data_IF_581890671239
#
_entry.id   IF_581890671239
#
_cell.length_a   1.000
_cell.length_b   1.000
_cell.length_c   1.000
_cell.angle_alpha   90.00
_cell.angle_beta   90.00
_cell.angle_gamma   90.00
#
_symmetry.space_group_name_H-M   'P 1'
#
loop_
_entity.id
_entity.type
_entity.pdbx_description
1 polymer ?
#
# COMPACT_ATOMS: atom_id res chain seq x y z
N UNK A 1 22.04 -17.19 9.83
CA UNK A 1 22.41 -16.72 7.99
C UNK A 1 23.78 -16.43 8.69
N UNK A 2 24.57 -18.06 8.10
CA UNK A 2 26.18 -18.96 8.18
C UNK A 2 26.92 -16.87 8.22
N UNK A 3 26.84 -16.47 7.36
CA UNK A 3 28.41 -15.46 7.53
C UNK A 3 27.57 -14.38 7.91
N UNK A 4 26.78 -13.83 8.36
CA UNK A 4 26.18 -12.88 9.17
C UNK A 4 26.02 -13.18 10.50
N UNK A 5 26.06 -14.29 10.74
CA UNK A 5 26.57 -14.74 11.95
C UNK A 5 27.88 -14.68 12.74
N UNK A 6 28.56 -14.89 11.68
CA UNK A 6 30.29 -14.70 12.12
C UNK A 6 30.59 -12.99 11.89
N UNK A 7 29.93 -11.89 11.85
CA UNK A 7 30.21 -10.60 11.79
C UNK A 7 30.46 -10.26 13.24
N UNK A 8 31.21 -10.35 13.74
CA UNK A 8 32.19 -10.19 15.10
C UNK A 8 31.69 -8.40 15.31
N UNK A 9 31.44 -7.50 14.90
CA UNK A 9 31.39 -6.24 15.17
C UNK A 9 29.51 -6.62 15.63
N UNK A 10 29.38 -5.74 16.79
CA UNK A 10 27.94 -5.99 17.20
C UNK A 10 27.23 -5.38 16.81
N UNK A 11 27.83 -3.69 16.28
CA UNK A 11 26.89 -2.59 15.33
C UNK A 11 26.55 -3.14 13.78
N UNK A 12 27.60 -3.74 13.41
CA UNK A 12 27.24 -4.81 12.35
C UNK A 12 25.94 -5.07 12.01
N UNK A 13 26.59 -6.39 12.75
CA UNK A 13 25.74 -7.22 12.56
C UNK A 13 24.16 -6.81 13.13
N UNK A 14 23.70 -6.33 14.52
CA UNK A 14 22.68 -5.13 15.00
C UNK A 14 22.02 -4.83 13.46
N UNK A 15 22.72 -3.91 12.96
CA UNK A 15 22.61 -3.04 11.96
C UNK A 15 21.77 -4.14 10.28
N UNK A 16 22.14 -4.83 10.23
CA UNK A 16 22.23 -5.89 8.92
C UNK A 16 21.08 -7.00 9.58
N UNK A 17 20.84 -7.53 10.55
CA UNK A 17 19.79 -8.45 10.81
C UNK A 17 18.31 -7.42 11.16
N UNK A 18 19.02 -6.30 11.44
CA UNK A 18 17.62 -5.44 12.04
C UNK A 18 16.97 -4.89 9.84
N UNK A 19 18.00 -4.47 9.31
CA UNK A 19 17.59 -4.19 8.10
C UNK A 19 16.80 -5.42 7.37
N UNK A 20 17.23 -7.23 7.54
CA UNK A 20 16.84 -7.78 6.81
C UNK A 20 15.32 -8.77 7.55
N UNK A 21 15.24 -8.40 8.91
CA UNK A 21 13.87 -8.40 9.02
C UNK A 21 13.05 -7.40 9.43
N UNK A 22 12.80 -6.38 9.65
CA UNK A 22 12.03 -5.42 9.28
C UNK A 22 12.29 -4.55 7.78
N UNK A 23 13.05 -4.37 7.45
CA UNK A 23 13.05 -3.69 5.55
C UNK A 23 13.07 -1.90 5.56
N UNK A 24 13.35 -1.86 7.41
CA UNK A 24 14.03 -0.54 7.18
C UNK A 24 14.82 0.30 6.68
N UNK A 25 14.93 1.31 6.27
CA UNK A 25 16.16 2.43 5.50
C UNK A 25 17.19 2.28 6.30
N UNK A 26 18.31 1.97 5.88
CA UNK A 26 19.34 2.17 6.49
C UNK A 26 20.02 3.63 7.40
N UNK A 27 19.22 4.57 7.02
CA UNK A 27 19.25 5.95 7.69
C UNK A 27 18.47 5.87 8.58
N UNK A 28 17.33 4.92 8.72
CA UNK A 28 16.22 5.12 9.64
C UNK A 28 17.07 4.01 10.67
N UNK A 29 17.79 3.44 10.43
CA UNK A 29 18.37 2.26 11.00
C UNK A 29 19.80 2.88 12.02
N UNK A 30 20.15 3.69 11.22
CA UNK A 30 21.29 4.55 11.71
C UNK A 30 20.85 5.37 13.00
N UNK A 31 19.68 5.85 12.79
CA UNK A 31 19.03 6.95 13.57
C UNK A 31 17.94 5.93 14.63
N UNK A 32 18.26 4.40 15.15
CA UNK A 32 17.47 4.12 15.89
C UNK A 32 18.54 4.94 17.67
N UNK A 33 16.97 5.38 18.60
CA UNK A 33 17.30 5.89 19.98
C UNK A 33 17.46 4.43 20.75
N UNK A 34 18.02 4.51 21.51
CA UNK A 34 18.01 3.62 22.63
C UNK A 34 17.06 2.49 22.93
N UNK A 35 15.90 3.17 23.18
CA UNK A 35 14.68 3.22 23.39
C UNK A 35 13.88 1.93 22.15
N UNK A 36 14.40 2.20 21.09
CA UNK A 36 13.14 1.72 19.96
C UNK A 36 13.68 -0.20 20.13
N UNK A 37 13.66 -0.67 20.86
CA UNK A 37 13.47 -1.92 20.94
C UNK A 37 12.27 -2.17 22.22
N UNK A 38 10.95 -2.80 22.40
CA UNK A 38 10.23 -3.18 23.44
C UNK A 38 9.67 -4.62 22.74
N UNK A 39 8.47 -5.12 23.05
CA UNK A 39 8.23 -6.69 23.29
C UNK A 39 6.29 -6.40 23.08
N UNK A 40 6.24 -7.17 22.13
CA UNK A 40 4.54 -7.72 22.25
C UNK A 40 4.15 -8.20 23.31
N UNK A 41 2.46 -8.41 23.51
CA UNK A 41 2.24 -9.51 24.50
C UNK A 41 2.18 -10.74 24.71
N UNK A 42 2.69 -11.24 23.19
CA UNK A 42 3.03 -12.26 23.42
C UNK A 42 4.92 -12.68 23.34
N UNK A 43 5.53 -11.71 23.82
CA UNK A 43 6.80 -11.57 23.78
C UNK A 43 7.99 -11.60 22.45
N UNK A 44 6.56 -11.46 21.26
CA UNK A 44 7.59 -10.93 20.23
C UNK A 44 8.17 -9.33 19.79
N UNK A 45 9.44 -9.57 19.58
CA UNK A 45 10.48 -8.15 19.47
C UNK A 45 9.66 -7.18 18.55
N UNK A 46 9.06 -6.01 18.96
CA UNK A 46 8.62 -4.44 18.89
C UNK A 46 9.41 -3.77 18.66
N UNK A 47 9.81 -3.41 16.85
CA UNK A 47 11.06 -1.97 16.46
C UNK A 47 9.73 -1.02 16.38
N UNK A 48 10.42 0.10 17.24
CA UNK A 48 9.88 1.42 16.64
C UNK A 48 10.93 2.50 16.08
N UNK A 49 10.84 2.69 14.53
CA UNK A 49 11.31 3.43 13.94
C UNK A 49 10.95 4.54 14.14
N UNK A 50 11.87 5.63 13.89
CA UNK A 50 11.21 7.08 13.91
C UNK A 50 10.79 7.84 12.90
N UNK A 51 10.00 8.99 12.79
CA UNK A 51 9.52 9.68 11.86
C UNK A 51 10.62 10.27 11.09
N UNK A 52 10.73 10.54 9.96
CA UNK A 52 11.92 11.20 9.11
C UNK A 52 10.90 12.11 7.67
N UNK A 53 11.55 11.55 6.49
CA UNK A 53 11.25 12.05 5.18
C UNK A 53 9.47 12.11 5.12
N UNK A 54 8.85 11.00 6.28
CA UNK A 54 7.43 10.60 5.20
C UNK A 54 6.26 10.92 6.50
N UNK A 55 7.32 11.98 7.56
CA UNK A 55 6.44 12.21 8.92
C UNK A 55 5.62 11.12 9.98
N UNK A 56 5.86 10.04 9.59
CA UNK A 56 5.33 9.03 10.49
C UNK A 56 6.04 7.94 10.86
N UNK A 57 5.94 7.86 11.83
CA UNK A 57 6.20 6.84 12.79
C UNK A 57 5.80 5.28 12.82
N UNK A 58 6.71 4.64 13.11
CA UNK A 58 6.01 3.00 12.37
C UNK A 58 7.13 2.31 13.38
N UNK A 59 5.98 0.97 13.49
CA UNK A 59 6.19 0.12 14.80
C UNK A 59 6.09 -1.13 13.43
N UNK A 60 7.43 -2.22 13.77
CA UNK A 60 7.20 -3.71 12.87
C UNK A 60 7.63 -4.44 13.84
N UNK A 61 7.15 -5.71 13.65
CA UNK A 61 7.52 -6.93 14.38
C UNK A 61 8.79 -7.24 13.99
N UNK A 62 9.70 -7.48 15.14
CA UNK A 62 10.87 -8.31 14.46
C UNK A 62 11.22 -9.68 15.16
N UNK A 63 11.91 -10.18 14.12
CA UNK A 63 12.67 -11.82 14.42
C UNK A 63 13.32 -11.82 15.43
N UNK A 64 13.57 -12.72 16.01
CA UNK A 64 14.00 -13.05 17.37
C UNK A 64 15.53 -13.00 16.87
N UNK A 65 16.21 -13.33 15.97
CA UNK A 65 17.72 -12.92 15.46
C UNK A 65 17.77 -11.54 15.65
N UNK A 66 17.30 -10.05 15.27
CA UNK A 66 17.18 -9.14 15.01
C UNK A 66 16.53 -8.71 16.30
N UNK A 67 15.78 -9.12 16.87
CA UNK A 67 15.62 -8.76 18.39
C UNK A 67 17.03 -9.05 19.45
N UNK A 68 17.57 -9.90 19.46
CA UNK A 68 19.11 -10.33 20.10
C UNK A 68 19.84 -9.55 19.93
N UNK A 69 20.06 -9.26 18.10
CA UNK A 69 21.32 -8.71 17.91
C UNK A 69 21.66 -7.16 18.40
N UNK A 70 19.91 -6.74 18.15
CA UNK A 70 19.86 -5.63 18.45
C UNK A 70 19.90 -5.01 20.09
N UNK A 71 19.07 -5.98 20.92
CA UNK A 71 19.08 -6.02 22.28
C UNK A 71 20.87 -6.09 22.95
N UNK A 72 21.99 -6.51 22.36
CA UNK A 72 23.15 -6.85 22.53
C UNK A 72 23.81 -5.09 22.48
N UNK A 73 23.30 -4.57 21.30
CA UNK A 73 23.63 -3.52 21.17
C UNK A 73 23.09 -1.99 22.19
N UNK A 74 21.70 -2.23 22.50
CA UNK A 74 20.92 -1.66 23.57
C UNK A 74 21.94 -1.97 24.70
N UNK A 75 22.60 -3.15 25.02
CA UNK A 75 22.72 -3.06 26.33
C UNK A 75 23.99 -2.79 26.74
N UNK A 76 25.24 -2.90 25.41
CA UNK A 76 26.28 -2.27 25.54
C UNK A 76 26.37 -0.46 25.68
N UNK A 77 25.17 -0.23 25.22
CA UNK A 77 24.96 1.31 25.36
C UNK A 77 24.56 1.98 25.93
N UNK A 78 23.65 0.51 26.90
CA UNK A 78 22.96 1.59 28.21
C UNK A 78 24.08 2.21 29.29
N UNK A 79 24.95 1.73 29.62
CA UNK A 79 25.82 2.29 30.30
C UNK A 79 26.73 3.84 29.72
N UNK A 80 26.28 3.76 28.18
CA UNK A 80 27.12 4.77 27.32
C UNK A 80 27.40 6.37 27.95
N UNK A 81 28.42 7.02 28.47
CA UNK A 81 28.41 8.21 28.32
C UNK A 81 28.42 9.57 27.68
N UNK A 82 28.06 9.05 25.93
CA UNK A 82 28.01 9.90 25.42
C UNK A 82 26.58 11.12 25.73
N UNK A 83 26.80 12.19 25.18
CA UNK A 83 25.81 12.78 25.13
C UNK A 83 25.00 13.16 24.54
N UNK A 84 23.36 12.93 23.98
CA UNK A 84 21.86 13.20 23.30
C UNK A 84 22.42 13.99 22.41
N UNK A 85 22.05 13.38 20.91
CA UNK A 85 22.01 14.64 19.59
C UNK A 85 21.07 15.32 19.96
N UNK A 86 20.52 17.01 19.27
CA UNK A 86 19.68 16.74 19.05
C UNK A 86 18.92 16.41 17.73
N UNK A 87 17.74 16.24 17.83
CA UNK A 87 17.05 15.31 16.63
C UNK A 87 16.73 16.69 15.52
N UNK A 88 17.20 16.41 14.28
CA UNK A 88 16.88 17.78 13.58
C UNK A 88 15.51 18.19 13.29
N UNK A 89 14.40 16.94 13.72
CA UNK A 89 13.11 17.27 13.42
C UNK A 89 12.25 17.32 14.63
N UNK A 90 12.56 16.91 15.23
CA UNK A 90 11.83 17.38 16.56
C UNK A 90 12.47 18.16 17.96
N UNK A 91 13.89 18.64 17.49
CA UNK A 91 14.23 19.45 18.26
C UNK A 91 14.81 19.06 19.88
N UNK A 92 14.49 17.56 19.86
CA UNK A 92 14.91 17.08 20.91
C UNK A 92 15.87 16.30 21.28
N UNK A 93 16.51 16.23 22.82
CA UNK A 93 17.68 15.15 23.11
C UNK A 93 17.67 13.63 22.73
N UNK A 94 18.26 12.87 21.86
CA UNK A 94 17.65 11.98 21.48
C UNK A 94 19.41 11.21 21.78
N UNK A 95 19.09 9.78 22.54
CA UNK A 95 20.75 9.34 22.83
C UNK A 95 20.30 8.10 21.62
N UNK A 96 21.56 8.15 20.40
CA UNK A 96 20.96 7.24 19.14
C UNK A 96 22.11 5.80 19.63
N UNK A 97 21.83 4.36 19.56
CA UNK A 97 22.31 3.08 19.32
C UNK A 97 23.80 3.18 18.55
N UNK A 98 23.53 3.99 17.16
CA UNK A 98 24.63 3.39 16.46
C UNK A 98 25.42 4.70 16.29
N UNK A 99 26.16 4.92 17.34
CA UNK A 99 27.00 5.99 17.48
C UNK A 99 28.89 5.60 18.39
N UNK A 100 29.72 6.07 17.89
CA UNK A 100 30.85 6.25 18.82
C UNK A 100 31.45 7.43 19.05
N UNK A 101 32.38 8.04 20.12
CA UNK A 101 33.37 9.04 19.49
C UNK A 101 32.48 10.50 20.02
N UNK A 102 30.75 10.39 20.35
CA UNK A 102 30.14 11.76 19.72
C UNK A 102 29.54 11.77 18.70
N UNK A 103 29.99 10.75 17.73
CA UNK A 103 29.18 10.83 16.33
C UNK A 103 28.40 9.29 15.79
N UNK A 104 27.56 9.89 15.07
CA UNK A 104 26.89 8.78 14.50
C UNK A 104 27.82 7.88 13.64
N UNK A 105 27.77 6.74 13.51
CA UNK A 105 28.16 5.23 13.07
C UNK A 105 27.98 5.76 11.38
N UNK A 106 28.75 5.87 10.48
CA UNK A 106 28.09 6.22 8.92
C UNK A 106 27.46 4.56 7.99
N UNK A 107 26.55 5.41 7.72
CA UNK A 107 25.77 4.30 6.78
C UNK A 107 27.02 2.99 6.28
N UNK A 108 28.14 3.54 5.34
CA UNK A 108 29.14 3.17 5.19
C UNK A 108 29.75 1.77 5.81
N UNK A 109 30.02 2.01 7.15
CA UNK A 109 30.37 1.52 8.09
C UNK A 109 29.34 -0.21 8.36
N UNK A 110 27.97 0.32 8.54
CA UNK A 110 27.17 -0.29 9.41
C UNK A 110 26.46 -1.35 8.12
N UNK A 111 26.63 -0.75 7.00
CA UNK A 111 26.00 -1.67 5.75
C UNK A 111 26.91 -2.08 4.91
N UNK A 112 27.98 -0.84 4.28
CA UNK A 112 28.45 -1.13 2.85
C UNK A 112 29.74 -2.12 3.52
N UNK A 113 30.54 -1.72 4.36
CA UNK A 113 31.52 -2.66 4.58
C UNK A 113 31.21 -4.19 4.69
N UNK A 114 30.69 -4.61 5.76
CA UNK A 114 30.14 -5.64 6.16
C UNK A 114 29.65 -6.38 5.40
N UNK A 115 29.03 -6.01 4.06
CA UNK A 115 27.71 -6.61 2.81
C UNK A 115 28.42 -7.03 2.37
N UNK A 116 29.88 -6.03 2.06
CA UNK A 116 30.63 -6.40 0.89
C UNK A 116 31.77 -7.45 1.40
N UNK A 117 31.66 -7.70 2.85
CA UNK A 117 32.88 -8.33 3.46
C UNK A 117 32.32 -9.92 2.92
N UNK A 118 31.03 -9.97 3.36
CA UNK A 118 30.25 -10.80 2.94
C UNK A 118 29.74 -11.44 1.49
N UNK A 119 29.45 -10.50 0.46
CA UNK A 119 29.74 -11.11 -0.72
C UNK A 119 30.84 -11.61 -1.12
N UNK A 120 32.08 -11.05 -0.65
CA UNK A 120 33.65 -11.48 -1.27
C UNK A 120 33.33 -12.88 -0.58
N UNK A 121 32.92 -13.35 0.73
CA UNK A 121 33.58 -14.44 1.46
C UNK A 121 32.20 -15.91 0.31
N UNK A 122 31.37 -15.38 0.63
CA UNK A 122 30.28 -16.76 -0.88
C UNK A 122 30.76 -15.99 -1.87
N UNK A 123 31.54 -15.20 -2.53
CA UNK A 123 31.51 -15.64 -4.19
C UNK A 123 30.64 -14.66 -4.68
N UNK A 124 29.32 -13.85 -3.94
CA UNK A 124 28.87 -13.25 -4.88
C UNK A 124 29.17 -11.60 -5.11
N UNK A 125 30.15 -11.71 -6.13
CA UNK A 125 31.09 -10.59 -6.12
C UNK A 125 31.12 -10.50 -8.37
N UNK A 126 30.86 -8.96 -8.39
CA UNK A 126 30.90 -8.72 -10.31
C UNK A 126 32.49 -8.28 -10.37
N UNK A 127 33.15 -8.12 -11.75
CA UNK A 127 34.06 -8.00 -12.03
C UNK A 127 33.98 -6.31 -11.91
N UNK A 128 35.25 -5.80 -11.14
CA UNK A 128 35.77 -4.27 -10.76
C UNK A 128 35.70 -4.34 -9.24
N UNK A 129 36.18 -2.98 -9.10
CA UNK A 129 36.78 -2.61 -7.63
C UNK A 129 37.94 -2.34 -7.42
N UNK A 130 38.19 -1.27 -5.97
CA UNK A 130 39.51 -0.36 -6.83
C UNK A 130 40.50 -1.21 -6.54
N UNK A 131 40.76 -2.22 -6.28
CA UNK A 131 41.91 -3.04 -6.38
C UNK A 131 41.67 -4.67 -6.81
N UNK A 132 40.30 -4.85 -8.02
CA UNK A 132 40.04 -5.64 -8.75
C UNK A 132 39.96 -6.96 -8.19
N UNK A 133 39.67 -6.74 -6.86
CA UNK A 133 39.00 -7.95 -5.87
C UNK A 133 37.26 -8.61 -6.14
N UNK A 134 37.19 -7.68 -7.15
CA UNK A 134 35.35 -7.81 -7.30
C UNK A 134 34.89 -7.24 -6.56
N UNK A 135 33.47 -6.70 -7.09
CA UNK A 135 32.69 -5.38 -6.17
C UNK A 135 31.03 -6.48 -5.70
N UNK A 136 30.84 -6.73 -4.44
CA UNK A 136 29.80 -7.40 -4.12
C UNK A 136 28.74 -6.74 -5.09
N UNK A 137 27.83 -7.56 -4.85
CA UNK A 137 26.37 -7.39 -5.68
C UNK A 137 25.41 -7.05 -4.91
N UNK A 138 25.05 -7.35 -3.00
CA UNK A 138 24.54 -7.11 -2.52
C UNK A 138 24.34 -5.23 -2.00
N UNK A 139 23.44 -5.01 -2.02
CA UNK A 139 23.36 -3.98 -1.35
C UNK A 139 22.35 -3.51 -0.09
N UNK A 140 22.42 -3.21 1.10
CA UNK A 140 21.20 -2.82 1.87
C UNK A 140 19.71 -2.74 1.53
N UNK A 141 19.39 -2.27 0.36
CA UNK A 141 18.47 -1.65 0.06
C UNK A 141 17.94 -3.13 -0.66
N UNK A 142 18.55 -4.28 -1.03
CA UNK A 142 17.52 -5.21 -1.38
C UNK A 142 17.31 -6.17 -0.12
N UNK A 143 17.65 -5.67 1.09
CA UNK A 143 16.75 -6.60 2.50
C UNK A 143 15.49 -6.06 2.57
N UNK A 144 15.30 -4.84 2.07
CA UNK A 144 14.31 -4.17 2.16
C UNK A 144 13.36 -4.59 0.99
N UNK A 145 13.61 -5.19 -0.03
CA UNK A 145 13.19 -5.83 -1.07
C UNK A 145 12.67 -7.11 -1.07
N UNK A 146 13.41 -8.16 -0.41
CA UNK A 146 13.15 -9.12 -0.15
C UNK A 146 12.35 -9.22 0.84
N UNK A 147 12.24 -8.38 2.25
CA UNK A 147 11.06 -8.26 2.78
C UNK A 147 9.63 -8.09 2.29
N UNK A 148 9.68 -7.01 1.16
CA UNK A 148 8.24 -6.35 0.57
C UNK A 148 8.10 -7.70 -0.12
N UNK A 149 9.35 -8.17 -0.81
CA UNK A 149 8.17 -9.50 -1.65
C UNK A 149 8.36 -10.40 -0.88
N UNK A 150 8.81 -10.91 0.46
CA UNK A 150 8.48 -12.40 1.09
C UNK A 150 7.12 -12.01 1.86
N UNK A 151 6.45 -10.56 2.31
CA UNK A 151 4.96 -10.08 2.51
C UNK A 151 4.41 -10.36 1.19
N UNK A 152 4.64 -9.96 0.25
CA UNK A 152 3.99 -10.37 -1.02
C UNK A 152 3.37 -11.65 -1.67
N UNK A 153 4.23 -12.30 -1.18
CA UNK A 153 4.54 -14.23 -1.72
C UNK A 153 3.82 -14.41 -0.34
N UNK A 154 3.46 -14.30 0.55
CA UNK A 154 2.35 -14.99 1.64
C UNK A 154 1.28 -13.94 1.83
N UNK A 155 0.82 -13.56 0.92
CA UNK A 155 -0.36 -12.79 0.66
C UNK A 155 -0.79 -11.86 1.26
N UNK A 156 0.80 -10.53 2.07
CA UNK A 156 0.25 -9.73 2.53
C UNK A 156 -0.39 -8.33 1.93
N UNK A 157 -1.85 -8.02 2.96
CA UNK A 157 -2.23 -6.98 1.88
C UNK A 157 -1.55 -5.59 1.51
N UNK A 158 -1.86 -4.77 0.42
CA UNK A 158 -1.09 -4.21 -0.33
C UNK A 158 -1.11 -2.73 0.82
N UNK A 159 -1.62 -2.47 1.72
CA UNK A 159 -1.51 -1.36 2.90
C UNK A 159 -0.88 -1.90 4.29
N UNK A 160 -0.62 -3.31 3.91
CA UNK A 160 -0.03 -4.02 5.40
C UNK A 160 1.97 -4.04 5.22
N UNK A 161 2.03 -4.08 3.52
CA UNK A 161 3.35 -3.83 2.93
C UNK A 161 3.82 -2.35 3.05
N UNK A 162 2.94 -1.65 3.19
CA UNK A 162 3.18 0.06 2.98
C UNK A 162 3.43 0.39 4.23
N UNK A 163 2.59 -0.28 5.26
CA UNK A 163 2.95 0.37 6.82
C UNK A 163 4.07 -0.58 7.58
N UNK A 164 4.38 -1.76 7.18
CA UNK A 164 5.66 -2.24 7.11
C UNK A 164 6.98 -1.47 6.57
N UNK A 165 7.08 -1.23 5.70
CA UNK A 165 8.13 -0.59 4.79
C UNK A 165 7.79 1.14 5.05
N UNK A 166 6.78 1.99 5.35
CA UNK A 166 6.73 3.22 5.97
C UNK A 166 6.70 4.01 4.49
N UNK A 167 5.91 3.23 2.95
CA UNK A 167 5.87 3.80 1.48
C UNK A 167 4.34 4.95 2.12
N UNK A 168 4.88 5.60 1.67
CA UNK A 168 4.23 7.36 1.41
C UNK A 168 3.41 7.14 0.12
N UNK A 169 3.31 6.33 -0.65
CA UNK A 169 2.99 6.40 -2.29
C UNK A 169 2.67 4.38 -2.06
N UNK A 170 1.69 4.51 -2.78
CA UNK A 170 1.09 2.90 -3.24
C UNK A 170 1.99 2.47 -4.20
N UNK A 171 2.63 3.66 -5.43
CA UNK A 171 3.11 3.34 -6.52
C UNK A 171 4.56 2.40 -5.98
N UNK A 172 4.92 2.86 -4.61
CA UNK A 172 6.14 2.09 -4.10
C UNK A 172 5.61 1.05 -3.64
N UNK A 173 4.95 0.49 -2.88
CA UNK A 173 4.36 -1.07 -2.67
C UNK A 173 4.00 -1.91 -4.10
N UNK A 174 3.52 -1.33 -5.29
CA UNK A 174 2.90 -1.81 -6.85
C UNK A 174 3.80 -2.73 -7.22
N UNK A 175 5.03 -2.66 -6.67
CA UNK A 175 6.76 -3.20 -7.39
C UNK A 175 6.24 -4.52 -6.71
N UNK A 176 5.64 -4.80 -5.45
CA UNK A 176 5.37 -6.35 -4.86
C UNK A 176 3.79 -7.05 -5.21
N UNK A 177 3.14 -5.66 -5.84
CA UNK A 177 1.61 -6.24 -5.80
C UNK A 177 1.71 -7.29 -6.90
N UNK A 178 2.43 -7.69 -8.33
CA UNK A 178 2.35 -7.97 -9.38
C UNK A 178 2.69 -9.82 -8.54
N UNK A 179 3.32 -9.77 -7.67
CA UNK A 179 3.28 -10.61 -6.49
C UNK A 179 2.39 -11.62 -5.95
N UNK A 180 1.82 -10.81 -5.22
CA UNK A 180 0.83 -11.19 -4.23
C UNK A 180 -0.24 -11.29 -4.50
N UNK A 181 -1.25 -10.26 -5.52
CA UNK A 181 -2.52 -10.41 -6.08
C UNK A 181 -2.65 -9.60 -7.12
N UNK A 182 -2.61 -10.51 -8.68
CA UNK A 182 -3.47 -9.44 -9.76
C UNK A 182 -4.75 -9.14 -9.60
N UNK A 183 -5.54 -9.50 -8.86
CA UNK A 183 -6.60 -8.97 -8.54
C UNK A 183 -6.99 -7.09 -7.93
N UNK A 184 -5.60 -7.23 -6.82
CA UNK A 184 -5.64 -6.08 -6.74
C UNK A 184 -5.13 -5.09 -7.46
N UNK A 185 -4.21 -5.50 -8.23
CA UNK A 185 -3.11 -4.89 -9.21
C UNK A 185 -4.58 -4.40 -10.31
N UNK A 186 -5.46 -4.93 -10.29
CA UNK A 186 -6.68 -4.95 -11.68
C UNK A 186 -7.32 -4.13 -11.48
N UNK A 187 -7.75 -3.82 -9.79
CA UNK A 187 -8.67 -2.99 -9.42
C UNK A 187 -8.05 -1.41 -9.34
N UNK A 188 -7.07 -1.77 -8.75
CA UNK A 188 -6.31 -0.34 -8.77
C UNK A 188 -5.94 0.17 -10.35
N UNK A 189 -5.41 -0.33 -11.35
CA UNK A 189 -5.50 0.25 -12.82
C UNK A 189 -6.86 0.51 -13.57
N UNK A 190 -7.89 -0.29 -13.01
CA UNK A 190 -9.14 0.12 -13.41
C UNK A 190 -9.61 1.79 -12.86
N UNK A 191 -9.54 1.99 -11.68
CA UNK A 191 -9.96 3.34 -11.39
C UNK A 191 -8.71 4.40 -11.65
N UNK A 192 -7.36 3.94 -11.05
CA UNK A 192 -6.52 5.33 -10.76
C UNK A 192 -5.55 5.41 -11.35
N UNK A 193 -5.79 4.52 -12.91
CA UNK A 193 -4.87 5.02 -13.82
C UNK A 193 -4.78 6.10 -14.84
N UNK A 194 -4.42 7.39 -14.97
CA UNK A 194 -4.70 8.39 -16.00
C UNK A 194 -5.10 7.78 -17.25
N UNK A 195 -6.22 7.93 -17.66
CA UNK A 195 -7.50 7.50 -18.95
C UNK A 195 -7.68 6.28 -18.25
N UNK A 196 -8.13 5.87 -17.12
CA UNK A 196 -9.37 4.39 -16.66
C UNK A 196 -10.32 4.95 -17.46
N UNK A 197 -11.41 4.04 -17.50
CA UNK A 197 -13.18 4.37 -18.50
C UNK A 197 -13.64 3.87 -16.95
N UNK A 198 -13.88 5.02 -16.67
CA UNK A 198 -14.87 5.45 -15.01
C UNK A 198 -15.99 6.51 -15.50
N UNK A 199 -16.80 6.12 -14.70
CA UNK A 199 -18.30 6.81 -14.72
C UNK A 199 -18.70 7.40 -13.42
N UNK A 200 -19.63 8.71 -13.46
CA UNK A 200 -20.36 9.09 -12.21
C UNK A 200 -19.71 10.27 -12.10
N UNK A 201 -20.18 11.50 -11.24
CA UNK A 201 -19.94 12.58 -10.42
C UNK A 201 -18.49 12.85 -10.54
N UNK A 202 -18.30 12.11 -9.48
CA UNK A 202 -16.72 12.03 -8.97
C UNK A 202 -15.20 11.86 -10.28
N UNK A 203 -15.75 11.14 -11.42
CA UNK A 203 -14.95 10.49 -12.48
C UNK A 203 -14.27 11.96 -12.93
N UNK A 204 -15.06 12.82 -13.48
CA UNK A 204 -14.34 13.89 -13.90
C UNK A 204 -12.91 14.77 -13.34
N UNK A 205 -12.99 14.50 -11.72
CA UNK A 205 -12.11 14.93 -10.89
C UNK A 205 -10.92 14.12 -10.89
N UNK A 206 -11.22 12.79 -11.02
CA UNK A 206 -10.36 11.72 -11.25
C UNK A 206 -9.72 11.61 -12.49
N UNK A 207 -9.86 12.03 -13.41
CA UNK A 207 -9.80 11.84 -14.92
C UNK A 207 -9.20 13.84 -15.61
N UNK A 208 -8.98 14.47 -14.26
CA UNK A 208 -8.71 15.74 -14.77
C UNK A 208 -7.44 15.53 -13.87
N UNK A 209 -7.26 14.94 -13.05
CA UNK A 209 -6.37 14.79 -11.65
C UNK A 209 -6.33 15.93 -11.08
N UNK A 210 -7.60 16.55 -10.57
CA UNK A 210 -7.60 17.92 -9.70
C UNK A 210 -8.02 17.34 -8.38
N UNK A 211 -7.66 16.07 -7.75
CA UNK A 211 -7.30 15.45 -6.82
C UNK A 211 -6.12 15.63 -5.70
N UNK A 212 -6.10 16.39 -4.66
CA UNK A 212 -4.88 16.36 -4.24
C UNK A 212 -3.96 15.05 -3.94
N UNK A 213 -2.52 15.08 -4.14
CA UNK A 213 -1.88 14.14 -3.84
C UNK A 213 -2.21 12.96 -2.36
N UNK A 214 -2.13 13.25 -1.36
CA UNK A 214 -3.06 12.71 -0.19
C UNK A 214 -4.09 12.51 -0.31
N UNK A 215 -4.97 13.01 -1.74
CA UNK A 215 -6.43 12.40 -1.37
C UNK A 215 -6.52 10.90 -2.50
N UNK A 216 -5.60 10.83 -3.85
CA UNK A 216 -5.21 10.04 -4.10
C UNK A 216 -4.28 9.14 -3.19
N UNK A 217 -3.67 9.62 -2.75
CA UNK A 217 -2.95 8.20 -2.01
C UNK A 217 -3.47 7.26 -0.75
N UNK A 218 -5.03 8.23 -0.41
CA UNK A 218 -5.65 7.58 0.51
C UNK A 218 -6.80 6.62 -0.12
N UNK A 219 -7.05 6.82 -1.43
CA UNK A 219 -7.93 6.23 -2.17
C UNK A 219 -7.37 4.86 -2.44
N UNK A 220 -5.75 5.04 -3.05
CA UNK A 220 -5.11 4.23 -3.46
C UNK A 220 -4.74 3.28 -2.36
N UNK A 221 -4.86 3.56 -1.03
CA UNK A 221 -4.60 2.87 -0.09
C UNK A 221 -5.77 1.93 1.13
N UNK A 222 -7.24 2.73 0.38
CA UNK A 222 -8.18 2.18 1.10
C UNK A 222 -9.26 2.25 0.19
N UNK A 223 -8.95 1.51 -0.81
CA UNK A 223 -10.21 1.82 -2.19
C UNK A 223 -11.04 0.44 -1.67
N UNK A 224 -10.67 -0.54 -1.16
CA UNK A 224 -11.89 -1.66 -1.42
C UNK A 224 -12.65 -1.16 0.22
N UNK A 225 -12.34 -0.49 1.24
CA UNK A 225 -13.36 0.02 2.25
C UNK A 225 -14.24 0.99 1.70
N UNK A 226 -14.00 1.15 0.57
CA UNK A 226 -14.73 2.42 0.09
C UNK A 226 -16.08 2.07 -1.39
N UNK A 227 -15.91 0.40 -1.62
CA UNK A 227 -17.10 -0.19 -2.22
C UNK A 227 -18.49 -0.23 -1.84
N UNK A 228 -19.49 0.04 -2.43
CA UNK A 228 -20.70 0.05 -2.53
C UNK A 228 -21.34 -1.17 -3.96
N UNK A 229 -22.46 -1.18 -3.59
CA UNK A 229 -23.28 -2.22 -4.42
C UNK A 229 -22.70 -1.86 -5.75
N UNK A 230 -23.04 -0.55 -6.52
CA UNK A 230 -22.93 -0.20 -7.92
C UNK A 230 -21.54 0.37 -8.27
N UNK A 231 -20.36 0.43 -7.28
CA UNK A 231 -19.60 1.14 -7.77
C UNK A 231 -18.39 1.60 -6.11
N UNK A 232 -17.89 3.03 -6.22
CA UNK A 232 -17.19 3.11 -5.28
C UNK A 232 -17.31 4.84 -4.49
N UNK A 233 -17.06 4.99 -3.59
CA UNK A 233 -17.40 6.39 -2.56
C UNK A 233 -15.55 7.12 -2.51
N UNK A 234 -15.63 8.27 -3.09
CA UNK A 234 -14.63 8.63 -2.95
C UNK A 234 -14.12 9.67 -1.80
N UNK A 235 -15.30 9.40 -0.80
CA UNK A 235 -15.55 9.99 1.07
C UNK A 235 -13.99 9.89 0.83
N UNK A 236 -13.36 10.86 1.51
CA UNK A 236 -12.70 10.87 2.78
C UNK A 236 -12.63 10.58 4.12
N UNK A 237 -12.07 10.19 4.97
CA UNK A 237 -12.06 9.73 6.28
C UNK A 237 -12.75 10.76 7.12
N UNK A 238 -12.11 11.83 7.05
CA UNK A 238 -12.26 13.30 7.50
C UNK A 238 -13.81 13.90 7.64
N UNK A 239 -14.27 13.72 6.25
CA UNK A 239 -15.33 14.07 5.86
C UNK A 239 -16.66 12.73 6.86
N UNK A 240 -16.54 12.62 7.17
CA UNK A 240 -17.25 11.63 8.18
C UNK A 240 -17.99 10.93 7.73
N UNK A 241 -19.43 10.22 8.40
CA UNK A 241 -20.42 8.92 7.71
C UNK A 241 -21.15 10.45 6.66
N UNK A 242 -21.54 9.51 5.67
CA UNK A 242 -22.74 9.68 4.87
C UNK A 242 -23.59 9.63 4.82
N UNK A 243 -25.15 10.06 5.40
CA UNK A 243 -26.58 9.79 4.86
C UNK A 243 -26.90 10.15 3.74
N UNK A 244 -26.45 9.78 2.59
CA UNK A 244 -26.71 10.10 1.21
C UNK A 244 -27.51 8.42 0.57
N UNK A 245 -28.85 8.29 0.79
CA UNK A 245 -29.91 7.93 0.81
C UNK A 245 -29.71 7.04 -1.04
N UNK A 246 -29.80 8.46 -1.85
CA UNK A 246 -29.00 7.69 -3.24
C UNK A 246 -27.73 7.92 -3.49
N UNK A 247 -26.94 7.02 -3.88
CA UNK A 247 -25.47 7.04 -3.93
C UNK A 247 -25.28 7.58 -5.37
N UNK A 248 -26.27 7.06 -6.71
CA UNK A 248 -26.19 7.24 -7.65
C UNK A 248 -25.88 8.62 -8.09
N UNK A 249 -26.14 9.41 -7.77
CA UNK A 249 -26.26 11.19 -7.58
C UNK A 249 -25.32 11.79 -7.22
N UNK A 250 -25.01 10.75 -5.56
CA UNK A 250 -23.60 11.48 -5.08
C UNK A 250 -22.45 12.20 -5.63
N UNK A 251 -21.74 13.26 -5.22
CA UNK A 251 -20.56 14.24 -6.41
C UNK A 251 -19.38 13.35 -5.48
N UNK A 252 -19.34 12.23 -4.85
CA UNK A 252 -18.25 11.29 -4.72
C UNK A 252 -18.94 9.83 -4.89
N UNK A 253 -19.72 9.85 -5.43
CA UNK A 253 -19.91 7.93 -6.58
C UNK A 253 -19.27 8.04 -7.75
N UNK A 254 -18.35 7.06 -7.75
CA UNK A 254 -17.41 6.72 -9.23
C UNK A 254 -17.96 5.21 -9.59
N UNK A 255 -18.09 4.95 -10.46
CA UNK A 255 -18.02 3.10 -11.28
C UNK A 255 -16.98 2.73 -12.41
N UNK A 256 -16.89 1.80 -12.77
CA UNK A 256 -15.85 0.71 -13.37
C UNK A 256 -16.98 0.16 -14.60
N UNK A 257 -16.46 -0.29 -15.53
CA UNK A 257 -17.04 -1.43 -16.64
C UNK A 257 -17.41 -2.96 -15.88
N UNK A 258 -16.65 -3.44 -14.82
CA UNK A 258 -16.53 -4.66 -13.89
C UNK A 258 -18.27 -4.40 -12.98
N UNK A 259 -18.46 -3.02 -12.89
CA UNK A 259 -19.71 -3.35 -12.54
C UNK A 259 -21.06 -2.81 -13.56
N UNK A 260 -21.11 -2.96 -14.46
CA UNK A 260 -22.03 -2.78 -15.75
C UNK A 260 -22.91 -4.17 -15.46
N UNK A 261 -22.65 -5.29 -15.33
CA UNK A 261 -23.64 -6.14 -15.32
C UNK A 261 -24.68 -6.06 -14.13
N UNK A 262 -23.77 -5.83 -12.65
CA UNK A 262 -24.88 -5.36 -11.47
C UNK A 262 -25.80 -4.01 -12.16
N UNK A 263 -24.82 -3.26 -12.51
CA UNK A 263 -26.05 -2.14 -13.04
C UNK A 263 -27.06 -2.00 -14.11
N UNK A 264 -26.97 -3.02 -14.74
CA UNK A 264 -28.15 -3.36 -15.73
C UNK A 264 -29.05 -4.30 -15.12
N UNK A 265 -28.50 -5.38 -14.39
CA UNK A 265 -29.69 -5.81 -13.29
C UNK A 265 -30.36 -4.79 -12.21
N UNK A 266 -29.88 -4.00 -11.70
CA UNK A 266 -30.37 -3.03 -11.08
C UNK A 266 -31.56 -1.91 -11.74
N UNK A 267 -30.89 -2.01 -13.36
CA UNK A 267 -31.89 -1.01 -14.27
C UNK A 267 -33.12 -2.07 -14.63
N UNK A 268 -33.12 -3.60 -14.79
CA UNK A 268 -34.19 -3.91 -14.97
C UNK A 268 -35.05 -4.15 -13.88
N UNK A 269 -34.69 -3.97 -12.60
CA UNK A 269 -35.29 -4.20 -11.27
C UNK A 269 -36.07 -2.87 -11.96
N UNK A 270 -35.40 -1.91 -11.94
CA UNK A 270 -36.32 0.07 -11.82
C UNK A 270 -37.27 -0.10 -13.22
N UNK A 271 -36.72 -1.14 -14.40
CA UNK A 271 -37.96 -0.45 -14.90
C UNK A 271 -39.49 -1.83 -14.74
N UNK A 272 -39.01 -2.83 -14.04
CA UNK A 272 -40.05 -3.84 -14.07
C UNK A 272 -41.14 -3.27 -12.79
N UNK A 273 -40.61 -2.06 -11.67
CA UNK A 273 -41.33 -1.71 -10.68
C UNK A 273 -41.85 -0.38 -11.16
N UNK A 274 -41.11 0.47 -12.27
CA UNK A 274 -41.75 1.43 -13.13
C UNK A 274 -43.23 1.39 -13.49
N UNK A 275 -43.28 -0.34 -14.54
CA UNK A 275 -44.22 -1.09 -15.11
C UNK A 275 -45.99 -0.68 -14.04
N UNK A 276 -45.56 -2.40 -13.12
CA UNK A 276 -46.04 -2.20 -12.07
C UNK A 276 -46.77 -0.56 -11.53
N UNK A 277 -46.03 0.11 -10.81
CA UNK A 277 -46.28 1.12 -10.78
C UNK A 277 -47.28 1.76 -11.57
N UNK A 278 -47.06 2.01 -13.07
CA UNK A 278 -48.16 2.27 -14.30
C UNK A 278 -49.51 1.41 -13.86
N UNK A 279 -49.03 0.51 -14.13
CA UNK A 279 -50.47 -0.89 -14.12
C UNK A 279 -51.31 -0.57 -12.91
N UNK A 280 -50.87 0.49 -11.71
CA UNK A 280 -51.80 1.01 -10.69
C UNK A 280 -52.01 2.04 -10.57
N UNK A 281 -51.74 3.37 -11.58
CA UNK A 281 -51.91 4.46 -11.93
C UNK A 281 -50.78 5.18 -10.62
N UNK A 282 -50.08 4.81 -9.99
CA UNK A 282 -48.96 5.52 -9.10
C UNK A 282 -47.39 6.33 -10.00
N UNK A 283 -48.16 7.56 -10.94
CA UNK A 283 -47.47 8.03 -11.51
C UNK A 283 -46.09 8.98 -11.14
N UNK A 284 -45.97 9.36 -9.67
CA UNK A 284 -45.06 9.70 -8.94
C UNK A 284 -44.03 8.78 -8.65
N UNK A 285 -44.73 7.46 -8.40
CA UNK A 285 -43.69 6.12 -8.41
C UNK A 285 -42.97 6.00 -10.13
N UNK A 286 -43.39 5.93 -10.99
CA UNK A 286 -43.06 5.53 -12.23
C UNK A 286 -41.98 6.62 -12.26
N UNK A 287 -42.30 7.93 -12.07
CA UNK A 287 -41.51 9.12 -12.64
C UNK A 287 -40.18 8.60 -11.33
N UNK A 288 -39.88 8.51 -10.09
CA UNK A 288 -38.65 8.25 -9.78
C UNK A 288 -38.18 6.91 -9.88
N UNK A 289 -38.70 5.94 -10.83
CA UNK A 289 -37.67 4.24 -11.05
C UNK A 289 -37.55 4.66 -12.69
N UNK A 290 -37.93 5.30 -13.38
CA UNK A 290 -37.43 6.38 -14.61
C UNK A 290 -36.50 7.18 -14.60
N UNK A 291 -36.10 8.07 -13.52
CA UNK A 291 -35.25 8.69 -13.12
C UNK A 291 -34.20 7.79 -12.50
N UNK A 292 -34.05 6.87 -12.01
CA UNK A 292 -33.12 5.71 -11.56
C UNK A 292 -32.60 5.03 -12.65
N UNK A 293 -33.24 4.60 -13.55
CA UNK A 293 -33.29 3.87 -14.38
C UNK A 293 -32.18 4.48 -15.76
N UNK A 294 -32.91 6.16 -16.21
CA UNK A 294 -32.27 6.64 -16.75
C UNK A 294 -30.94 7.22 -16.00
N UNK A 295 -30.46 7.40 -14.96
CA UNK A 295 -29.43 7.57 -14.54
C UNK A 295 -28.05 6.49 -14.56
N UNK A 296 -28.61 5.18 -14.43
CA UNK A 296 -27.95 4.08 -14.87
C UNK A 296 -27.40 4.02 -16.25
N UNK A 297 -28.34 3.76 -17.00
CA UNK A 297 -27.96 4.20 -18.85
C UNK A 297 -27.03 5.19 -18.82
N UNK A 298 -26.99 6.52 -18.26
CA UNK A 298 -26.15 7.32 -18.69
C UNK A 298 -24.71 7.11 -18.10
N UNK A 299 -24.92 6.20 -16.62
CA UNK A 299 -23.38 5.51 -16.38
C UNK A 299 -22.66 4.26 -17.31
N UNK A 300 -23.74 3.20 -18.22
CA UNK A 300 -23.30 2.46 -18.72
C UNK A 300 -22.83 3.20 -20.32
N UNK A 301 -23.41 4.34 -20.65
CA UNK A 301 -22.77 5.22 -22.04
C UNK A 301 -21.28 5.50 -21.33
N UNK A 302 -21.05 6.45 -20.56
CA UNK A 302 -20.18 6.92 -19.95
C UNK A 302 -19.13 6.12 -19.93
N UNK A 303 -18.91 4.67 -19.78
CA UNK A 303 -18.16 3.86 -19.19
C UNK A 303 -18.36 3.29 -20.98
N UNK A 304 -19.02 3.10 -22.08
CA UNK A 304 -18.97 2.14 -23.09
C UNK A 304 -19.69 1.18 -23.81
N UNK A 305 -20.38 1.15 -22.42
CA UNK A 305 -21.22 -0.62 -22.12
C UNK A 305 -22.28 -0.56 -22.76
N UNK A 306 -23.17 -1.52 -23.14
CA UNK A 306 -24.15 -1.71 -23.76
C UNK A 306 -25.27 -1.72 -22.54
N UNK A 307 -26.49 -1.47 -22.59
CA UNK A 307 -27.75 -1.43 -21.54
C UNK A 307 -28.18 -3.20 -21.82
N UNK A 308 -27.79 -4.25 -22.60
CA UNK A 308 -28.86 -5.30 -22.79
C UNK A 308 -27.18 -6.28 -21.92
N UNK A 309 -27.35 -7.22 -21.80
CA UNK A 309 -26.44 -8.34 -21.15
C UNK A 309 -26.37 -9.12 -23.26
N UNK A 310 -25.23 -9.34 -23.19
CA UNK A 310 -25.13 -9.82 -24.27
C UNK A 310 -25.88 -11.56 -24.54
N UNK A 311 -26.41 -12.23 -23.10
CA UNK A 311 -27.35 -13.34 -23.45
C UNK A 311 -28.35 -12.86 -23.89
N UNK A 312 -29.07 -11.58 -23.75
CA UNK A 312 -30.34 -11.13 -24.16
C UNK A 312 -30.46 -11.08 -25.74
N UNK A 313 -29.79 -10.76 -26.20
CA UNK A 313 -29.41 -10.47 -27.84
C UNK A 313 -29.68 -12.32 -28.22
N UNK A 314 -29.15 -13.03 -27.76
CA UNK A 314 -28.66 -14.38 -28.25
C UNK A 314 -30.44 -15.15 -28.49
N UNK A 315 -31.45 -14.67 -27.40
CA UNK A 315 -32.24 -15.07 -27.03
C UNK A 315 -33.92 -14.00 -28.22
N UNK A 316 -33.66 -13.44 -28.66
CA UNK A 316 -34.84 -12.52 -29.23
C UNK A 316 -33.82 -12.90 -31.37
N UNK A 317 -32.83 -13.01 -31.37
CA UNK A 317 -32.36 -13.63 -32.38
C UNK A 317 -32.65 -15.25 -33.07
N UNK A 318 -33.37 -15.78 -32.20
CA UNK A 318 -33.85 -17.77 -31.65
C UNK A 318 -35.05 -17.55 -31.62
N UNK A 319 -36.12 -16.06 -31.27
CA UNK A 319 -36.97 -15.96 -31.64
C UNK A 319 -37.89 -15.50 -33.12
N UNK A 320 -36.66 -14.70 -33.58
CA UNK A 320 -37.25 -14.35 -34.33
C UNK A 320 -36.86 -14.88 -36.07
N UNK A 321 -36.05 -16.04 -35.87
CA UNK A 321 -35.82 -17.74 -36.91
C UNK A 321 -36.90 -18.50 -36.90
N UNK A 322 -38.29 -18.01 -35.56
CA UNK A 322 -39.01 -19.37 -35.67
C UNK A 322 -40.88 -18.44 -36.49
N UNK A 323 -40.70 -17.46 -37.14
CA UNK A 323 -41.82 -17.45 -38.15
C UNK A 323 -41.63 -17.04 -39.31
#
# INVERSE_FOLDING_TARGET
>A
MPVVDEIACPFQRAALLVARWSGARRDEIRRLPIDCLDRYADGTGRLRLPARKTYKERVVPLHEDGTTALQKVVDLRRDGRERPFTDELTGQPVRYLFMQHGKLLSTYYLFDTPIQEACKAIGLVRPGGRDGQGRGTVTAHRFRHTVGTQLAERGAKLHTIMKVLGHSSVSMALVYAQISDQEVLRDYKTVLTLGATIAGPAADELKSGALPEEAVDWLKTNFFKTELELGYCLRLPQEGPCECDLYLTCAKFVTTPAYAPRLRARRQVEQTLATDAAGRGWDREVERHNCTAERIEKLLTDLDQPFDNADDTLVEERLDLST
#
